data_IF_664338755403
#
_entry.id   IF_664338755403
#
_cell.length_a   1.000
_cell.length_b   1.000
_cell.length_c   1.000
_cell.angle_alpha   90.00
_cell.angle_beta   90.00
_cell.angle_gamma   90.00
#
_symmetry.space_group_name_H-M   'P 1'
#
loop_
_entity.id
_entity.type
_entity.pdbx_description
1 polymer ?
#
# COMPACT_ATOMS: atom_id res chain seq x y z
N UNK A 1 -1.36 -12.96 4.17
CA UNK A 1 -1.48 -12.72 2.42
C UNK A 1 -2.40 -11.56 1.75
N UNK A 2 -4.31 -12.47 1.69
CA UNK A 2 -5.26 -11.95 0.81
C UNK A 2 -5.39 -10.92 1.98
N UNK A 3 -5.12 -10.63 3.12
CA UNK A 3 -5.59 -9.84 4.01
C UNK A 3 -4.68 -8.26 3.50
N UNK A 4 -3.42 -8.43 3.26
CA UNK A 4 -3.05 -6.90 2.53
C UNK A 4 -3.43 -6.10 1.16
N UNK A 5 -3.38 -7.31 0.57
CA UNK A 5 -4.66 -7.23 -0.87
C UNK A 5 -6.32 -6.67 -0.68
N UNK A 6 -6.57 -6.83 0.38
CA UNK A 6 -8.38 -6.91 0.16
C UNK A 6 -7.98 -5.57 1.46
N UNK A 7 -6.67 -4.87 1.84
CA UNK A 7 -6.55 -3.66 2.74
C UNK A 7 -6.81 -2.38 1.54
N UNK A 8 -5.97 -2.77 0.55
CA UNK A 8 -5.24 -1.51 -0.31
C UNK A 8 -6.50 -1.63 -1.30
N UNK A 9 -7.06 -3.13 -1.76
CA UNK A 9 -8.63 -3.02 -2.45
C UNK A 9 -9.47 -2.27 -1.73
N UNK A 10 -9.56 -1.90 -0.46
CA UNK A 10 -10.29 -0.90 0.22
C UNK A 10 -9.81 0.30 0.23
N UNK A 11 -8.75 0.81 0.19
CA UNK A 11 -8.47 2.05 0.13
C UNK A 11 -8.65 2.76 -1.09
N UNK A 12 -8.54 1.85 -2.33
CA UNK A 12 -8.77 2.08 -3.57
C UNK A 12 -9.76 2.08 -4.32
N UNK A 13 -11.23 1.73 -3.55
CA UNK A 13 -12.90 1.38 -4.09
C UNK A 13 -12.92 2.51 -4.30
N UNK A 14 -12.65 3.88 -4.11
CA UNK A 14 -13.55 5.12 -4.80
C UNK A 14 -12.38 5.89 -5.28
N UNK A 15 -11.25 5.50 -5.76
CA UNK A 15 -10.26 6.28 -6.64
C UNK A 15 -10.41 5.48 -7.93
N UNK A 16 -10.54 7.06 -8.83
CA UNK A 16 -10.61 6.35 -10.08
C UNK A 16 -9.58 5.21 -10.61
N UNK A 17 -9.79 4.71 -11.84
CA UNK A 17 -8.94 3.65 -12.19
C UNK A 17 -8.43 4.09 -13.43
N UNK A 18 -7.40 4.87 -13.33
CA UNK A 18 -6.24 5.21 -14.43
C UNK A 18 -5.25 4.08 -14.52
N UNK A 19 -4.37 4.51 -15.51
CA UNK A 19 -3.29 3.65 -15.56
C UNK A 19 -2.34 4.28 -14.15
N UNK A 20 -2.20 5.42 -13.88
CA UNK A 20 -1.28 5.58 -12.77
C UNK A 20 -1.88 5.70 -11.59
N UNK A 21 -3.08 5.40 -11.26
CA UNK A 21 -3.93 4.81 -10.54
C UNK A 21 -3.58 3.25 -9.83
N UNK A 22 -3.74 2.64 -10.97
CA UNK A 22 -3.10 1.04 -11.10
C UNK A 22 -1.94 0.45 -11.00
N UNK A 23 -0.77 1.58 -11.46
CA UNK A 23 0.36 1.37 -10.94
C UNK A 23 0.74 1.69 -9.52
N UNK A 24 0.56 2.80 -9.17
CA UNK A 24 0.49 3.13 -7.72
C UNK A 24 0.31 2.19 -7.05
N UNK A 25 -1.23 1.54 -7.22
CA UNK A 25 -1.47 0.69 -6.50
C UNK A 25 -0.66 -0.89 -5.65
N UNK A 26 -0.50 -0.89 -7.67
CA UNK A 26 0.55 -2.54 -7.60
C UNK A 26 2.11 -2.03 -6.80
N UNK A 27 2.65 -1.04 -6.91
CA UNK A 27 4.20 -0.84 -6.36
C UNK A 27 3.84 -0.20 -4.53
N UNK A 28 2.55 0.00 -4.32
CA UNK A 28 2.42 -0.13 -2.60
C UNK A 28 1.91 -1.78 -2.51
N UNK A 29 0.99 -2.63 -3.42
CA UNK A 29 1.19 -3.86 -2.74
C UNK A 29 2.41 -4.50 -2.31
N UNK A 30 3.45 -3.72 -3.44
CA UNK A 30 4.81 -4.86 -3.33
C UNK A 30 5.50 -4.22 -1.93
N UNK A 31 5.66 -3.27 -2.21
CA UNK A 31 6.29 -2.61 -0.82
C UNK A 31 5.53 -2.79 0.81
N UNK A 32 3.95 -3.44 0.76
CA UNK A 32 3.40 -4.18 1.95
C UNK A 32 4.10 -4.92 1.83
N UNK A 33 3.90 -6.05 0.66
CA UNK A 33 4.74 -7.61 0.71
C UNK A 33 5.93 -7.45 1.05
N UNK A 34 6.81 -6.91 0.49
CA UNK A 34 8.13 -6.64 1.21
C UNK A 34 8.59 -7.04 2.16
N UNK A 35 7.79 -5.74 2.73
CA UNK A 35 7.46 -5.16 4.36
C UNK A 35 7.25 -6.84 4.91
N UNK A 36 6.32 -6.72 5.27
CA UNK A 36 5.90 -8.17 5.63
C UNK A 36 6.84 -9.47 5.82
N UNK A 37 7.44 -9.81 4.06
CA UNK A 37 8.14 -10.87 4.30
C UNK A 37 9.32 -10.44 5.14
N UNK A 38 10.01 -9.24 5.46
CA UNK A 38 11.10 -8.96 6.16
C UNK A 38 10.22 -9.43 7.98
N UNK A 39 9.50 -8.71 8.32
CA UNK A 39 8.65 -9.07 9.59
C UNK A 39 8.75 -10.75 9.77
N UNK A 40 8.39 -11.81 8.26
CA UNK A 40 8.62 -12.84 8.82
C UNK A 40 9.81 -13.59 9.20
N UNK A 41 10.90 -12.94 8.01
CA UNK A 41 12.33 -13.54 8.34
C UNK A 41 12.95 -12.67 10.35
N UNK A 42 12.49 -12.13 10.33
CA UNK A 42 12.55 -11.85 11.95
C UNK A 42 12.43 -12.17 12.97
N UNK A 43 11.32 -13.39 12.43
CA UNK A 43 10.64 -13.76 13.72
C UNK A 43 8.99 -13.64 13.85
N UNK A 44 8.54 -12.87 13.16
CA UNK A 44 7.00 -12.87 13.65
C UNK A 44 6.11 -13.54 13.06
N UNK A 45 4.98 -13.91 13.61
CA UNK A 45 3.88 -15.13 12.96
C UNK A 45 3.06 -13.65 11.82
N UNK A 46 2.52 -14.84 11.00
CA UNK A 46 1.70 -13.98 9.95
C UNK A 46 1.09 -13.03 10.49
N UNK A 47 -0.21 -12.81 11.28
CA UNK A 47 -0.86 -12.17 12.53
C UNK A 47 -0.47 -10.58 12.61
N UNK A 48 0.59 -10.55 13.40
CA UNK A 48 1.83 -10.05 13.62
C UNK A 48 2.43 -8.80 12.51
N UNK A 49 2.74 -9.45 11.25
CA UNK A 49 3.56 -9.17 10.70
C UNK A 49 2.05 -8.26 9.70
N UNK A 50 1.05 -9.22 9.37
CA UNK A 50 -0.06 -7.67 8.99
C UNK A 50 -0.44 -7.41 9.23
N UNK A 51 -0.39 -7.25 10.79
CA UNK A 51 -0.82 -5.97 11.84
C UNK A 51 -0.27 -5.11 11.86
N UNK A 52 1.47 -5.17 11.63
CA UNK A 52 2.30 -4.11 11.84
C UNK A 52 2.06 -3.45 10.51
N UNK A 53 2.60 -3.95 9.45
CA UNK A 53 2.16 -3.74 8.28
C UNK A 53 1.17 -2.48 7.61
N UNK A 54 -0.12 -3.09 8.31
CA UNK A 54 -1.09 -2.12 7.92
C UNK A 54 -1.38 -1.04 8.71
N UNK A 55 -0.57 -1.05 10.35
CA UNK A 55 -0.49 -0.03 11.08
C UNK A 55 0.54 1.23 10.41
N UNK A 56 1.72 0.51 9.91
CA UNK A 56 2.65 1.53 9.61
C UNK A 56 2.09 2.23 8.49
N UNK A 57 1.27 1.49 7.94
CA UNK A 57 0.67 2.43 6.38
C UNK A 57 0.16 3.41 7.06
N UNK A 58 0.35 4.32 6.33
CA UNK A 58 -0.67 5.84 6.46
C UNK A 58 -2.11 5.38 6.10
N UNK A 59 -2.75 6.73 5.76
CA UNK A 59 -3.97 6.94 4.95
C UNK A 59 -3.76 6.59 3.57
N UNK A 60 -4.87 6.77 2.93
CA UNK A 60 -5.09 6.38 1.69
C UNK A 60 -4.99 8.18 0.99
N UNK A 61 -5.62 9.10 1.91
CA UNK A 61 -5.73 10.35 1.57
C UNK A 61 -3.75 10.69 1.67
N UNK A 62 -2.70 10.64 2.15
CA UNK A 62 -1.43 11.24 2.35
C UNK A 62 -0.69 10.65 1.11
N UNK A 63 -1.45 9.69 0.71
CA UNK A 63 -0.96 9.06 -0.29
C UNK A 63 -1.36 9.31 -1.91
N UNK A 64 -2.60 9.45 -2.06
CA UNK A 64 -2.79 10.02 -2.96
C UNK A 64 -2.72 11.53 -3.06
N UNK A 65 -2.18 12.52 -1.81
CA UNK A 65 -1.86 13.91 -2.08
C UNK A 65 -0.60 13.41 -2.31
N UNK A 66 0.54 12.47 -2.15
CA UNK A 66 1.93 12.65 -3.35
C UNK A 66 1.80 12.23 -4.66
N UNK A 67 0.86 11.26 -4.49
CA UNK A 67 0.49 10.98 -6.27
C UNK A 67 0.37 12.04 -7.05
N UNK A 68 -0.59 12.87 -6.25
CA UNK A 68 -0.86 14.28 -6.97
C UNK A 68 0.16 15.10 -7.17
N UNK A 69 0.96 15.33 -5.94
CA UNK A 69 2.17 16.10 -5.62
C UNK A 69 3.04 15.65 -6.93
N UNK A 70 3.28 14.64 -6.86
CA UNK A 70 3.98 14.05 -8.27
C UNK A 70 3.82 14.69 -9.81
N UNK A 71 2.21 14.19 -9.77
CA UNK A 71 2.08 14.60 -11.25
C UNK A 71 1.99 16.35 -11.38
N UNK A 72 1.94 17.00 -10.48
CA UNK A 72 1.95 18.60 -10.59
C UNK A 72 3.57 19.38 -10.72
N UNK A 73 4.48 17.71 -10.39
CA UNK A 73 5.87 18.43 -10.65
C UNK A 73 6.64 18.13 -11.96
N UNK A 74 5.73 17.61 -12.44
CA UNK A 74 6.00 17.14 -14.12
C UNK A 74 5.44 18.00 -15.36
N UNK A 75 4.44 19.24 -14.43
CA UNK A 75 3.44 19.82 -15.37
C UNK A 75 3.99 21.56 -15.84
#
# INVERSE_FOLDING_TARGET
MNTIRNYLDSLFLNVPKTAETQKAKKDLLSTMEDHYYELIEEGKNENEAIGTVINEFGSIDELLAELELEKKRFL
#
